data_IF_433025580800
#
_entry.id   IF_433025580800
#
_cell.length_a   1.000
_cell.length_b   1.000
_cell.length_c   1.000
_cell.angle_alpha   90.00
_cell.angle_beta   90.00
_cell.angle_gamma   90.00
#
_symmetry.space_group_name_H-M   'P 1'
#
loop_
_entity.id
_entity.type
_entity.pdbx_description
1 polymer ?
#
# COMPACT_ATOMS: atom_id res chain seq x y z
N UNK A 1 -69.68 1.86 -4.74
CA UNK A 1 -68.28 1.04 -4.64
C UNK A 1 -68.97 -0.95 -3.91
N UNK A 2 -68.36 -1.82 -4.09
CA UNK A 2 -68.70 -3.25 -3.01
C UNK A 2 -67.65 -3.06 -2.61
N UNK A 3 -67.57 -3.30 -1.57
CA UNK A 3 -66.22 -3.49 -0.06
C UNK A 3 -65.07 -4.55 -1.24
N UNK A 4 -65.63 -5.21 -2.04
CA UNK A 4 -64.47 -6.17 -2.40
C UNK A 4 -64.09 -5.83 -3.68
N UNK A 5 -64.52 -4.35 -4.40
CA UNK A 5 -63.83 -3.85 -5.54
C UNK A 5 -62.87 -2.71 -4.61
N UNK A 6 -63.11 -1.84 -3.55
CA UNK A 6 -61.91 -1.34 -2.62
C UNK A 6 -61.08 -1.49 -2.07
N UNK A 7 -61.38 -3.38 -2.01
CA UNK A 7 -59.83 -4.09 -1.25
C UNK A 7 -58.86 -4.29 -2.78
N UNK A 8 -59.67 -4.49 -3.89
CA UNK A 8 -58.90 -5.25 -5.33
C UNK A 8 -57.91 -3.85 -5.53
N UNK A 9 -58.52 -2.99 -5.05
CA UNK A 9 -58.21 -1.22 -5.51
C UNK A 9 -56.97 -0.79 -4.40
N UNK A 10 -57.21 -1.15 -3.68
CA UNK A 10 -55.89 -0.88 -2.37
C UNK A 10 -54.74 -1.81 -2.28
N UNK A 11 -54.74 -2.83 -2.48
CA UNK A 11 -54.09 -4.26 -2.96
C UNK A 11 -53.11 -3.73 -4.52
N UNK A 12 -53.75 -2.90 -5.09
CA UNK A 12 -53.09 -2.63 -6.75
C UNK A 12 -52.14 -1.49 -6.35
N UNK A 13 -52.77 -0.34 -5.90
CA UNK A 13 -51.93 0.82 -4.97
C UNK A 13 -50.65 0.77 -4.14
N UNK A 14 -51.11 -0.48 -3.16
CA UNK A 14 -49.77 -0.89 -2.11
C UNK A 14 -49.31 -1.80 -3.74
N UNK A 15 -48.71 -2.33 -4.25
CA UNK A 15 -47.86 -3.02 -5.46
C UNK A 15 -47.36 -2.33 -5.68
N UNK A 16 -48.08 -1.10 -6.30
CA UNK A 16 -47.77 -0.01 -7.45
C UNK A 16 -46.61 0.65 -6.75
N UNK A 17 -46.85 1.35 -5.43
CA UNK A 17 -45.78 2.17 -4.68
C UNK A 17 -44.65 1.14 -4.39
N UNK A 18 -44.95 0.11 -3.75
CA UNK A 18 -43.78 -0.90 -3.59
C UNK A 18 -42.93 -1.08 -4.67
N UNK A 19 -43.45 -1.38 -5.75
CA UNK A 19 -42.66 -1.42 -7.29
C UNK A 19 -41.52 -0.03 -7.76
N UNK A 20 -42.47 1.33 -7.32
CA UNK A 20 -41.89 2.52 -7.70
C UNK A 20 -40.44 2.73 -6.78
N UNK A 21 -40.58 2.25 -5.46
CA UNK A 21 -40.08 2.57 -4.39
C UNK A 21 -39.05 1.67 -4.48
N UNK A 22 -38.76 0.30 -4.71
CA UNK A 22 -37.97 -0.29 -5.02
C UNK A 22 -36.78 0.16 -6.64
N UNK A 23 -38.05 0.33 -7.70
CA UNK A 23 -37.10 1.13 -8.83
C UNK A 23 -36.22 2.65 -8.45
N UNK A 24 -36.71 3.20 -7.26
CA UNK A 24 -36.27 4.07 -7.11
C UNK A 24 -34.51 3.70 -6.54
N UNK A 25 -35.14 3.13 -5.41
CA UNK A 25 -33.90 2.66 -4.78
C UNK A 25 -32.57 1.97 -5.61
N UNK A 26 -32.85 1.07 -6.85
CA UNK A 26 -31.89 0.59 -7.71
C UNK A 26 -31.47 1.70 -8.72
N UNK A 27 -32.32 2.28 -9.14
CA UNK A 27 -31.55 3.30 -9.79
C UNK A 27 -30.70 4.60 -9.39
N UNK A 28 -30.91 5.05 -8.16
CA UNK A 28 -29.98 5.28 -6.65
C UNK A 28 -28.57 4.81 -6.79
N UNK A 29 -28.71 3.53 -6.63
CA UNK A 29 -27.89 2.45 -6.28
C UNK A 29 -26.76 2.56 -7.44
N UNK A 30 -27.48 2.22 -8.46
CA UNK A 30 -26.65 2.16 -10.02
C UNK A 30 -25.87 3.12 -10.09
N UNK A 31 -26.30 4.60 -9.68
CA UNK A 31 -26.16 5.71 -9.93
C UNK A 31 -24.60 6.00 -9.20
N UNK A 32 -24.84 5.45 -7.92
CA UNK A 32 -22.97 5.16 -7.38
C UNK A 32 -22.42 4.51 -7.80
N UNK A 33 -22.57 3.42 -8.18
CA UNK A 33 -21.75 2.17 -8.57
C UNK A 33 -21.15 2.64 -10.12
N UNK A 34 -21.83 2.87 -10.43
CA UNK A 34 -21.39 3.79 -12.11
C UNK A 34 -19.91 4.68 -12.16
N UNK A 35 -20.11 5.63 -10.72
CA UNK A 35 -18.80 6.23 -10.87
C UNK A 35 -17.66 5.68 -10.63
N UNK A 36 -17.96 4.51 -9.22
CA UNK A 36 -16.97 3.91 -8.82
C UNK A 36 -16.43 2.97 -9.79
N UNK A 37 -17.02 2.63 -10.62
CA UNK A 37 -16.41 1.32 -12.18
C UNK A 37 -15.80 2.81 -12.87
N UNK A 38 -15.99 3.60 -12.97
CA UNK A 38 -15.05 4.66 -14.11
C UNK A 38 -14.19 5.34 -13.31
N UNK A 39 -14.03 5.42 -12.21
CA UNK A 39 -12.41 5.74 -11.75
C UNK A 39 -11.68 4.66 -11.26
N UNK A 40 -12.12 3.54 -10.88
CA UNK A 40 -11.30 2.54 -11.11
C UNK A 40 -10.63 2.41 -12.59
N UNK A 41 -11.42 2.50 -13.87
CA UNK A 41 -11.22 1.97 -14.76
C UNK A 41 -9.40 3.36 -15.45
N UNK A 42 -9.79 4.41 -14.94
CA UNK A 42 -8.75 5.42 -14.95
C UNK A 42 -7.42 5.28 -14.67
N UNK A 43 -7.63 4.72 -13.24
CA UNK A 43 -6.72 4.61 -12.19
C UNK A 43 -5.29 3.21 -12.53
N UNK A 44 -6.41 2.95 -13.16
CA UNK A 44 -5.23 1.26 -13.64
C UNK A 44 -4.46 1.57 -14.87
N UNK A 45 -4.79 2.19 -15.88
CA UNK A 45 -4.30 2.49 -17.38
C UNK A 45 -2.68 2.97 -16.64
N UNK A 46 -2.03 2.18 -17.43
CA UNK A 46 -0.16 2.27 -17.25
C UNK A 46 -0.55 4.26 -17.91
N UNK A 47 0.48 5.24 -17.19
CA UNK A 47 0.72 6.32 -18.01
C UNK A 47 1.21 5.99 -19.27
N UNK A 48 1.01 6.70 -19.77
CA UNK A 48 1.59 6.60 -21.48
C UNK A 48 2.66 7.34 -21.59
N UNK A 49 3.58 6.36 -21.81
CA UNK A 49 5.07 6.65 -21.72
C UNK A 49 5.50 7.97 -23.37
N UNK A 50 4.19 8.43 -23.33
CA UNK A 50 4.53 9.66 -24.55
C UNK A 50 3.75 10.80 -23.53
N UNK A 51 4.95 11.65 -22.71
CA UNK A 51 4.52 12.80 -22.76
C UNK A 51 4.15 13.72 -23.60
N UNK A 52 2.88 14.26 -23.87
CA UNK A 52 2.70 15.11 -25.00
C UNK A 52 3.49 16.28 -24.42
N UNK A 53 3.92 17.15 -25.60
CA UNK A 53 4.41 18.84 -25.21
C UNK A 53 3.68 19.14 -24.09
N UNK A 54 4.00 19.62 -23.37
CA UNK A 54 3.07 20.75 -22.77
C UNK A 54 3.21 21.98 -22.79
N UNK A 55 1.63 22.31 -23.34
CA UNK A 55 1.16 23.45 -23.98
C UNK A 55 1.43 24.93 -23.11
N UNK A 56 1.94 25.77 -23.10
CA UNK A 56 2.23 26.73 -22.27
C UNK A 56 1.41 26.97 -21.56
N UNK A 57 0.75 26.98 -20.16
CA UNK A 57 -0.26 27.72 -19.23
C UNK A 57 0.22 28.98 -19.07
N UNK A 58 -1.01 29.70 -19.40
CA UNK A 58 -0.63 31.34 -19.17
C UNK A 58 -0.81 31.49 -17.80
N UNK A 59 -0.08 32.43 -16.99
CA UNK A 59 -0.07 32.57 -15.68
C UNK A 59 -1.26 33.19 -15.30
N UNK A 60 -1.72 32.26 -14.10
CA UNK A 60 -3.17 33.04 -13.35
C UNK A 60 -2.64 34.22 -12.50
N UNK A 61 -3.69 35.45 -12.57
CA UNK A 61 -3.07 36.91 -12.19
C UNK A 61 -4.00 36.41 -10.29
N UNK A 62 -2.20 36.63 -10.13
CA UNK A 62 -2.39 36.65 -8.43
C UNK A 62 -3.80 37.20 -7.61
N UNK A 63 -3.89 36.54 -7.26
CA UNK A 63 -5.34 36.94 -6.29
C UNK A 63 -4.17 37.92 -5.41
N UNK A 64 -4.68 39.31 -4.36
CA UNK A 64 -4.24 39.55 -3.37
C UNK A 64 -4.85 38.68 -2.06
N UNK A 65 -3.92 37.85 -1.50
CA UNK A 65 -4.42 37.60 -0.43
C UNK A 65 -3.66 38.71 0.16
N UNK A 66 -4.59 38.95 1.70
CA UNK A 66 -4.56 40.38 2.71
C UNK A 66 -3.82 39.74 4.23
N UNK A 67 -2.59 39.95 3.80
CA UNK A 67 -1.37 39.48 5.39
C UNK A 67 -1.87 40.25 6.03
N UNK A 68 -2.63 39.78 7.19
CA UNK A 68 -2.68 39.99 8.58
C UNK A 68 -0.96 39.74 9.51
N UNK A 69 -0.62 41.17 9.35
CA UNK A 69 0.49 41.26 10.32
C UNK A 69 0.90 40.45 11.66
N UNK A 70 1.13 39.02 11.67
CA UNK A 70 1.47 38.65 12.58
C UNK A 70 2.75 38.44 13.40
N UNK A 71 2.68 38.35 14.81
CA UNK A 71 4.22 39.56 15.59
C UNK A 71 5.34 38.82 15.46
N UNK A 72 6.66 39.46 15.27
CA UNK A 72 7.67 39.08 15.66
C UNK A 72 8.07 38.15 16.40
N UNK A 73 8.26 36.93 15.69
CA UNK A 73 9.21 35.78 15.97
C UNK A 73 10.51 35.75 14.38
N UNK A 74 11.09 36.62 14.16
CA UNK A 74 12.21 35.91 13.51
C UNK A 74 13.45 35.37 13.79
N UNK A 75 13.26 33.94 14.14
CA UNK A 75 14.59 32.95 14.38
C UNK A 75 15.03 33.18 12.35
N UNK A 76 15.92 33.75 12.59
CA UNK A 76 17.25 33.70 11.90
C UNK A 76 17.66 32.24 12.07
N UNK A 77 17.42 31.43 10.59
CA UNK A 77 18.06 30.19 11.04
C UNK A 77 19.47 30.53 10.31
N UNK A 78 20.24 30.11 10.92
CA UNK A 78 22.00 30.02 10.48
C UNK A 78 22.01 28.99 9.95
N UNK A 79 22.58 29.21 8.92
CA UNK A 79 23.16 27.97 7.49
C UNK A 79 24.69 27.65 8.35
N UNK A 80 25.16 27.93 9.10
CA UNK A 80 26.68 27.87 9.56
C UNK A 80 26.42 26.41 10.35
N UNK A 81 25.64 25.90 10.81
CA UNK A 81 25.69 24.86 11.81
C UNK A 81 25.39 23.51 10.95
N UNK A 82 25.61 23.45 9.80
CA UNK A 82 25.60 21.99 8.73
C UNK A 82 26.39 21.16 8.58
N UNK A 83 27.75 21.23 9.16
CA UNK A 83 28.87 21.06 8.87
C UNK A 83 29.50 19.57 10.06
N UNK A 84 28.92 19.73 11.14
CA UNK A 84 29.81 18.71 12.33
C UNK A 84 28.32 17.87 12.67
N UNK A 85 27.55 17.08 12.06
CA UNK A 85 27.33 15.74 11.99
C UNK A 85 28.07 14.67 11.69
N UNK A 86 28.99 14.76 12.36
CA UNK A 86 30.09 13.91 11.52
C UNK A 86 29.87 12.64 12.40
N UNK A 87 29.86 11.37 12.41
CA UNK A 87 30.57 9.70 12.56
C UNK A 87 29.35 9.14 13.39
N UNK A 88 28.32 9.29 13.80
CA UNK A 88 27.56 8.70 14.77
C UNK A 88 26.20 7.16 13.71
N UNK A 89 26.02 7.65 12.45
CA UNK A 89 24.69 7.48 12.46
C UNK A 89 24.92 6.04 11.18
N UNK A 90 23.96 5.41 11.04
CA UNK A 90 24.16 4.15 9.77
C UNK A 90 23.77 4.67 9.02
N UNK A 91 24.74 5.90 7.78
CA UNK A 91 24.36 6.33 7.08
C UNK A 91 25.06 7.43 6.86
N UNK A 92 24.78 8.16 5.45
CA UNK A 92 25.61 9.39 5.19
C UNK A 92 24.78 10.20 4.27
N UNK A 93 24.57 11.58 4.54
CA UNK A 93 24.09 12.26 3.55
C UNK A 93 24.88 12.73 2.48
N UNK A 94 24.41 12.74 1.24
CA UNK A 94 25.16 13.52 -0.42
C UNK A 94 25.12 14.70 0.00
N UNK A 95 26.02 15.22 -1.54
CA UNK A 95 26.01 16.63 -1.81
C UNK A 95 24.70 17.18 -1.85
N UNK A 96 23.81 16.56 -2.33
CA UNK A 96 22.60 16.95 -1.98
C UNK A 96 21.28 16.81 -0.95
N UNK A 97 21.91 16.40 0.12
CA UNK A 97 21.23 16.57 1.19
C UNK A 97 20.45 15.15 1.18
N UNK A 98 20.61 13.65 0.77
CA UNK A 98 19.57 12.68 0.65
C UNK A 98 20.63 11.62 1.54
N UNK A 99 19.96 11.07 2.43
CA UNK A 99 20.47 9.95 3.22
C UNK A 99 20.38 8.75 2.87
N UNK A 100 21.72 8.22 2.80
CA UNK A 100 21.28 6.77 2.23
C UNK A 100 22.00 6.02 3.27
N UNK A 101 21.69 4.91 4.01
CA UNK A 101 22.13 4.00 4.91
C UNK A 101 23.08 3.27 4.11
N UNK A 102 24.14 2.96 4.85
CA UNK A 102 25.33 2.00 4.51
C UNK A 102 24.88 0.38 5.11
N UNK A 103 25.21 -0.36 4.32
CA UNK A 103 25.16 -1.89 4.43
C UNK A 103 25.84 -2.49 5.39
N UNK A 104 25.84 -2.75 6.59
CA UNK A 104 26.54 -3.69 7.90
C UNK A 104 27.29 -4.47 6.89
N UNK A 105 28.85 -4.70 8.10
CA UNK A 105 29.44 -5.82 7.03
C UNK A 105 28.96 -7.23 6.86
N UNK A 106 28.94 -7.15 5.65
CA UNK A 106 28.31 -8.57 5.19
C UNK A 106 26.56 -8.86 4.38
N UNK A 107 26.04 -7.53 4.69
CA UNK A 107 24.86 -7.07 4.34
C UNK A 107 24.70 -7.00 2.85
N UNK A 108 24.27 -7.26 1.48
CA UNK A 108 24.30 -6.72 0.39
C UNK A 108 23.69 -5.01 0.77
N UNK A 109 23.92 -4.45 -0.68
CA UNK A 109 23.61 -2.87 -0.78
C UNK A 109 21.93 -3.27 -1.41
N UNK A 110 21.62 -2.64 -1.49
CA UNK A 110 20.19 -2.94 -1.91
C UNK A 110 20.18 -1.05 -3.08
N UNK A 111 20.33 0.02 -2.32
CA UNK A 111 20.66 0.81 -3.52
C UNK A 111 21.20 0.07 -4.41
N UNK A 112 22.49 -0.13 -4.57
CA UNK A 112 22.81 -0.29 -6.07
C UNK A 112 22.81 -1.53 -7.10
N UNK A 113 21.77 -2.41 -5.98
CA UNK A 113 21.39 -3.72 -6.77
C UNK A 113 20.03 -3.49 -7.41
N UNK A 114 19.21 -2.13 -6.73
CA UNK A 114 17.65 -1.82 -7.06
C UNK A 114 18.18 -0.83 -8.40
N UNK A 115 18.99 0.20 -8.60
CA UNK A 115 19.65 0.45 -9.57
C UNK A 115 20.07 -0.46 -11.03
N UNK A 116 20.77 -1.34 -10.27
CA UNK A 116 21.07 -2.39 -11.81
C UNK A 116 20.03 -3.07 -12.06
N UNK A 117 19.14 -3.29 -11.48
CA UNK A 117 17.84 -3.53 -11.73
C UNK A 117 17.08 -3.03 -12.39
N UNK A 118 16.96 -1.55 -12.09
CA UNK A 118 16.34 -0.33 -13.03
C UNK A 118 14.53 -0.47 -11.73
N UNK A 119 14.54 -0.50 -10.80
CA UNK A 119 13.25 -0.28 -10.40
C UNK A 119 12.75 0.93 -9.83
N UNK A 120 11.68 1.22 -9.78
CA UNK A 120 11.53 2.84 -9.51
C UNK A 120 11.83 3.06 -8.09
N UNK A 121 11.45 1.82 -7.04
CA UNK A 121 12.06 1.76 -5.78
C UNK A 121 13.16 2.74 -5.24
N UNK A 122 13.90 3.16 -5.95
CA UNK A 122 15.29 4.03 -6.03
C UNK A 122 15.64 4.98 -7.28
N UNK A 123 14.55 5.28 -7.69
CA UNK A 123 14.21 6.44 -9.09
C UNK A 123 14.80 7.59 -8.44
N UNK A 124 14.40 8.07 -7.47
CA UNK A 124 13.40 9.12 -6.86
C UNK A 124 15.20 9.85 -6.64
N UNK A 125 16.14 9.41 -5.62
CA UNK A 125 17.52 9.67 -5.93
C UNK A 125 18.11 9.86 -7.04
N UNK A 126 17.82 9.37 -8.06
CA UNK A 126 18.54 9.84 -9.03
C UNK A 126 18.06 10.96 -10.16
N UNK A 127 16.62 11.27 -9.52
CA UNK A 127 16.06 12.31 -11.00
C UNK A 127 16.19 13.57 -10.51
N UNK A 128 16.05 13.58 -8.69
CA UNK A 128 15.93 14.78 -8.07
C UNK A 128 16.87 15.74 -8.55
N UNK A 129 17.99 15.71 -8.14
CA UNK A 129 19.17 16.21 -8.76
C UNK A 129 19.23 17.40 -9.61
N UNK A 130 18.66 16.62 -10.78
CA UNK A 130 18.04 17.49 -12.13
C UNK A 130 16.34 18.33 -11.93
N UNK A 131 15.82 18.18 -11.21
CA UNK A 131 14.58 18.69 -10.60
C UNK A 131 14.49 19.26 -9.81
N UNK A 132 15.59 19.52 -9.03
CA UNK A 132 15.89 20.39 -8.11
C UNK A 132 16.27 21.89 -8.86
N UNK A 133 17.50 21.83 -9.60
CA UNK A 133 17.79 22.62 -10.54
C UNK A 133 16.54 23.27 -11.60
N UNK A 134 15.72 22.65 -11.86
CA UNK A 134 14.75 22.73 -12.56
C UNK A 134 13.32 22.08 -12.13
N UNK A 135 12.56 22.80 -11.71
CA UNK A 135 11.67 22.06 -10.91
C UNK A 135 10.76 21.93 -11.85
N UNK A 136 10.28 22.72 -13.43
CA UNK A 136 9.32 22.41 -14.50
C UNK A 136 10.15 21.16 -14.69
N UNK A 137 10.92 20.04 -14.87
CA UNK A 137 11.00 18.84 -14.73
C UNK A 137 11.05 17.96 -14.18
N UNK A 138 10.23 18.21 -12.73
CA UNK A 138 9.52 17.21 -11.81
C UNK A 138 8.24 17.10 -12.52
N UNK A 139 8.07 15.36 -11.56
CA UNK A 139 6.83 15.12 -11.76
C UNK A 139 5.33 16.18 -11.32
N UNK A 140 5.97 16.49 -9.65
CA UNK A 140 5.17 17.07 -9.12
C UNK A 140 6.11 18.34 -8.88
N UNK A 141 5.89 19.22 -9.81
CA UNK A 141 6.52 20.68 -9.75
C UNK A 141 5.83 21.57 -8.57
N UNK A 142 6.47 22.01 -7.44
CA UNK A 142 6.00 23.36 -6.63
C UNK A 142 5.45 22.47 -5.08
N UNK A 143 6.11 21.11 -4.89
CA UNK A 143 5.24 20.08 -3.93
C UNK A 143 6.92 20.65 -2.79
N UNK A 144 6.06 20.54 -1.64
CA UNK A 144 7.05 21.61 -0.81
C UNK A 144 7.83 21.25 -0.18
N UNK A 145 7.74 18.99 -0.17
CA UNK A 145 8.56 18.66 0.02
C UNK A 145 9.59 17.58 -1.21
N UNK A 146 10.92 18.57 -1.45
CA UNK A 146 11.91 17.81 -2.09
C UNK A 146 11.76 16.44 -3.09
N UNK A 147 11.63 15.40 -1.59
CA UNK A 147 11.36 14.22 -2.04
C UNK A 147 9.94 13.41 -3.02
N UNK A 148 9.33 14.81 -3.02
CA UNK A 148 7.96 14.21 -3.15
C UNK A 148 7.96 14.60 -5.04
N UNK A 149 8.78 15.47 -5.11
CA UNK A 149 8.76 16.26 -6.42
C UNK A 149 9.06 15.27 -7.71
N UNK A 150 10.28 14.33 -7.67
CA UNK A 150 10.76 13.41 -8.64
C UNK A 150 9.85 12.49 -9.15
N UNK A 151 9.59 11.60 -10.27
CA UNK A 151 9.31 10.27 -10.41
C UNK A 151 10.04 9.34 -9.44
N UNK A 152 9.47 8.03 -9.15
CA UNK A 152 9.96 7.20 -8.27
C UNK A 152 9.90 7.39 -6.95
N UNK A 153 10.65 6.61 -6.12
CA UNK A 153 10.64 6.30 -4.56
C UNK A 153 11.99 6.79 -3.82
N UNK A 154 12.35 6.30 -2.85
CA UNK A 154 13.28 6.36 -1.87
C UNK A 154 13.40 5.60 -0.79
N UNK A 155 13.16 4.10 -1.13
CA UNK A 155 12.36 3.20 -0.46
C UNK A 155 13.99 2.38 -0.27
N UNK A 156 15.19 3.02 -0.53
CA UNK A 156 16.63 2.62 -0.44
C UNK A 156 16.72 1.85 1.11
N UNK A 157 16.52 3.18 1.75
CA UNK A 157 16.88 3.47 3.50
C UNK A 157 16.14 2.28 4.15
N UNK A 158 14.37 2.47 4.00
CA UNK A 158 13.91 1.06 4.94
C UNK A 158 14.22 -0.06 4.72
N UNK A 159 14.12 -0.49 2.91
CA UNK A 159 14.50 -1.52 2.72
C UNK A 159 16.20 -1.83 3.29
N UNK A 160 17.08 -1.17 3.10
CA UNK A 160 18.60 -1.73 3.44
C UNK A 160 18.90 -1.52 4.91
N UNK A 161 17.20 -1.08 6.06
CA UNK A 161 17.57 -1.02 7.35
C UNK A 161 16.83 -2.67 7.61
N UNK A 162 15.35 -2.99 7.06
CA UNK A 162 14.54 -3.21 7.87
C UNK A 162 15.34 -5.00 7.03
N UNK A 163 15.58 -4.79 6.09
CA UNK A 163 16.07 -6.13 5.08
C UNK A 163 17.46 -6.46 4.87
N UNK A 164 18.38 -5.66 5.09
CA UNK A 164 19.71 -5.60 4.82
C UNK A 164 19.94 -7.13 5.89
N UNK A 165 19.88 -7.53 6.88
CA UNK A 165 20.05 -8.56 8.00
C UNK A 165 20.28 -9.75 7.45
N UNK A 166 18.84 -10.00 6.38
CA UNK A 166 18.44 -11.11 5.41
C UNK A 166 19.16 -11.26 3.92
N UNK A 167 19.94 -10.60 3.75
CA UNK A 167 20.72 -10.00 2.60
C UNK A 167 22.19 -11.07 2.55
N UNK A 168 22.64 -11.38 3.68
CA UNK A 168 23.85 -11.86 4.52
C UNK A 168 24.37 -13.33 3.99
N UNK A 169 25.08 -13.94 3.59
CA UNK A 169 25.30 -15.06 3.22
C UNK A 169 25.30 -16.30 3.91
N UNK A 170 25.03 -15.98 5.57
CA UNK A 170 24.97 -16.61 6.42
C UNK A 170 23.77 -16.70 6.70
N UNK A 171 22.85 -16.24 6.37
CA UNK A 171 21.28 -16.20 6.38
C UNK A 171 20.65 -17.26 6.58
N UNK A 172 19.72 -17.76 7.02
CA UNK A 172 19.01 -19.06 6.77
C UNK A 172 18.51 -19.32 6.02
N UNK A 173 17.98 -20.18 4.89
CA UNK A 173 16.70 -20.01 4.28
C UNK A 173 15.71 -18.97 4.70
N UNK A 174 14.62 -19.13 3.99
CA UNK A 174 13.39 -18.16 4.22
C UNK A 174 12.95 -17.88 2.86
N UNK A 175 11.24 -17.78 2.85
CA UNK A 175 10.23 -17.35 2.09
C UNK A 175 10.12 -15.60 1.91
N UNK A 176 10.00 -15.19 0.31
CA UNK A 176 9.60 -13.47 0.31
C UNK A 176 9.10 -13.95 -0.81
N UNK A 177 7.99 -12.98 -0.51
CA UNK A 177 6.17 -12.78 -1.35
C UNK A 177 6.28 -11.42 -1.65
N UNK A 178 6.25 -11.06 -3.19
CA UNK A 178 5.66 -10.08 -3.68
C UNK A 178 4.48 -10.12 -4.47
N UNK A 179 3.64 -8.87 -4.28
CA UNK A 179 2.44 -9.14 -4.30
C UNK A 179 2.63 -7.90 -5.38
N UNK A 180 2.31 -7.87 -6.48
CA UNK A 180 3.09 -6.69 -7.97
C UNK A 180 4.12 -7.55 -8.30
N UNK A 181 4.02 -7.71 -9.71
CA UNK A 181 5.28 -7.82 -10.36
C UNK A 181 5.39 -6.87 -11.21
N UNK A 182 4.73 -6.31 -12.01
CA UNK A 182 4.33 -5.26 -12.86
C UNK A 182 5.19 -6.02 -14.30
N UNK A 183 6.80 -5.75 -14.33
CA UNK A 183 7.79 -5.96 -15.03
C UNK A 183 8.97 -6.60 -14.69
N UNK A 184 8.85 -7.17 -13.38
CA UNK A 184 10.03 -8.02 -13.36
C UNK A 184 11.20 -6.98 -12.07
N UNK A 185 10.96 -6.04 -12.32
CA UNK A 185 12.12 -4.96 -12.26
C UNK A 185 12.15 -4.94 -10.14
N UNK A 186 11.18 -4.85 -9.80
CA UNK A 186 10.95 -4.87 -8.33
C UNK A 186 11.40 -6.28 -8.10
N UNK A 187 10.68 -7.23 -8.18
CA UNK A 187 11.25 -8.85 -7.92
C UNK A 187 12.74 -9.10 -8.17
N UNK A 188 13.31 -8.61 -9.75
CA UNK A 188 14.43 -9.56 -9.60
C UNK A 188 15.54 -8.41 -8.63
N UNK A 189 15.00 -7.18 -8.40
CA UNK A 189 16.08 -6.69 -7.24
C UNK A 189 15.68 -7.34 -5.92
N UNK A 190 14.98 -7.89 -5.44
CA UNK A 190 14.32 -8.73 -3.98
C UNK A 190 15.23 -10.11 -4.55
N UNK A 191 15.14 -10.72 -5.71
CA UNK A 191 15.70 -12.01 -5.81
C UNK A 191 17.55 -11.80 -5.85
N UNK A 192 18.02 -10.77 -6.18
CA UNK A 192 19.53 -10.54 -6.14
C UNK A 192 19.85 -9.77 -4.80
N UNK A 193 19.21 -9.11 -4.16
CA UNK A 193 19.05 -9.09 -2.89
C UNK A 193 19.26 -9.78 -1.53
N UNK A 194 18.35 -10.45 -1.52
CA UNK A 194 17.68 -12.00 -0.75
C UNK A 194 18.45 -13.09 -1.07
N UNK A 195 19.62 -13.45 -1.63
CA UNK A 195 19.96 -14.40 -2.17
C UNK A 195 19.79 -15.66 -1.76
N UNK A 196 19.40 -15.87 -0.69
CA UNK A 196 19.05 -16.86 0.37
C UNK A 196 17.50 -17.11 0.61
N UNK A 197 16.62 -16.22 0.05
CA UNK A 197 15.46 -16.21 -0.13
C UNK A 197 14.88 -16.78 -1.30
N UNK A 198 13.64 -17.53 -0.89
CA UNK A 198 13.36 -18.34 -1.95
C UNK A 198 11.80 -17.28 -2.14
N UNK A 199 12.30 -16.57 -3.03
CA UNK A 199 11.33 -15.47 -3.92
C UNK A 199 10.03 -15.62 -4.72
N UNK A 200 8.93 -15.64 -4.13
CA UNK A 200 7.57 -15.70 -5.24
C UNK A 200 6.96 -14.16 -5.52
N UNK A 201 6.26 -13.98 -6.26
CA UNK A 201 5.45 -13.00 -6.79
C UNK A 201 4.04 -13.51 -7.15
N UNK A 202 3.09 -12.72 -6.75
CA UNK A 202 1.60 -12.49 -7.45
C UNK A 202 1.70 -11.12 -8.55
N UNK A 203 1.09 -11.67 -9.43
CA UNK A 203 0.61 -10.60 -10.68
C UNK A 203 -0.78 -11.03 -11.12
N UNK A 204 -1.87 -9.92 -11.10
CA UNK A 204 -2.82 -10.37 -12.11
C UNK A 204 -2.79 -9.70 -13.54
N UNK A 205 -1.70 -9.17 -13.95
CA UNK A 205 -1.22 -8.80 -15.41
C UNK A 205 -1.06 -10.03 -16.02
N UNK A 206 -0.76 -11.00 -15.97
CA UNK A 206 -0.46 -12.28 -16.07
C UNK A 206 -1.15 -13.25 -16.55
N UNK A 207 -2.52 -13.08 -15.88
CA UNK A 207 -3.60 -14.21 -16.38
C UNK A 207 -4.19 -13.56 -17.64
N UNK A 208 -5.03 -14.23 -18.29
CA UNK A 208 -5.66 -14.26 -19.94
C UNK A 208 -6.16 -12.67 -20.12
N UNK A 209 -6.34 -12.47 -21.17
CA UNK A 209 -6.55 -10.99 -21.76
C UNK A 209 -7.82 -11.26 -21.59
N UNK A 210 -8.49 -10.18 -21.24
CA UNK A 210 -10.44 -10.36 -21.45
C UNK A 210 -10.65 -9.12 -20.64
N UNK A 211 -12.27 -9.09 -20.83
CA UNK A 211 -12.96 -8.23 -20.00
C UNK A 211 -12.72 -8.47 -18.65
N UNK A 212 -12.57 -7.69 -17.33
CA UNK A 212 -12.59 -7.96 -15.94
C UNK A 212 -13.63 -8.59 -15.56
N UNK A 213 -15.13 -8.74 -16.12
CA UNK A 213 -16.34 -8.67 -15.96
C UNK A 213 -16.47 -10.78 -16.19
N UNK A 214 -15.14 -10.73 -16.62
CA UNK A 214 -15.20 -12.31 -16.87
C UNK A 214 -13.79 -12.93 -16.34
N UNK A 215 -12.88 -11.97 -15.24
CA UNK A 215 -12.20 -12.65 -14.29
C UNK A 215 -10.69 -12.17 -15.18
N UNK A 216 -10.99 -11.75 -16.47
CA UNK A 216 -9.43 -11.39 -17.33
C UNK A 216 -8.87 -9.99 -17.26
N UNK A 217 -7.62 -9.80 -17.20
CA UNK A 217 -7.02 -8.77 -17.83
C UNK A 217 -6.99 -8.06 -19.08
N UNK A 218 -7.29 -6.54 -18.85
CA UNK A 218 -7.93 -6.45 -20.51
C UNK A 218 -6.19 -4.83 -20.97
N UNK A 219 -5.71 -5.01 -20.03
CA UNK A 219 -4.59 -3.53 -19.92
C UNK A 219 -3.41 -4.70 -20.95
N UNK A 220 -3.05 -5.76 -20.88
CA UNK A 220 -2.38 -7.10 -21.69
C UNK A 220 -1.17 -7.56 -20.42
N UNK A 221 -0.36 -8.29 -21.13
CA UNK A 221 0.61 -8.73 -19.65
C UNK A 221 2.15 -7.85 -20.17
N UNK A 222 1.76 -7.01 -18.72
CA UNK A 222 3.45 -6.32 -18.44
C UNK A 222 4.05 -7.10 -18.38
N UNK A 223 4.09 -8.54 -17.33
CA UNK A 223 4.91 -9.48 -16.91
C UNK A 223 5.84 -9.87 -17.61
N UNK A 224 5.28 -10.44 -19.28
CA UNK A 224 5.86 -10.89 -20.09
C UNK A 224 6.79 -9.69 -20.52
N UNK A 225 6.96 -8.95 -20.23
CA UNK A 225 8.43 -7.83 -20.43
C UNK A 225 9.44 -8.44 -19.92
N UNK A 226 9.47 -9.19 -18.91
CA UNK A 226 10.39 -9.45 -18.13
C UNK A 226 11.01 -10.98 -18.72
N UNK A 227 12.54 -10.34 -19.14
CA UNK A 227 13.27 -11.67 -19.77
C UNK A 227 13.57 -12.91 -19.37
N UNK A 228 12.77 -13.36 -17.56
CA UNK A 228 12.85 -14.49 -17.22
C UNK A 228 11.42 -14.62 -16.95
N UNK A 229 10.71 -14.16 -17.17
CA UNK A 229 9.13 -14.36 -17.08
C UNK A 229 8.67 -15.64 -16.82
N UNK A 230 8.64 -16.93 -18.11
CA UNK A 230 8.81 -17.94 -18.41
C UNK A 230 9.49 -18.65 -17.82
N UNK A 231 10.98 -18.64 -16.99
CA UNK A 231 11.39 -19.22 -15.82
C UNK A 231 10.83 -19.04 -15.00
N UNK A 232 10.41 -18.04 -14.16
CA UNK A 232 9.08 -17.58 -13.15
C UNK A 232 8.26 -18.58 -12.72
N UNK A 233 7.65 -18.66 -14.20
CA UNK A 233 6.06 -19.31 -13.69
C UNK A 233 6.78 -20.89 -13.80
N UNK A 234 7.67 -21.53 -14.42
CA UNK A 234 8.22 -22.77 -14.56
C UNK A 234 8.98 -23.33 -13.59
N UNK A 235 9.64 -22.13 -12.74
CA UNK A 235 9.68 -22.06 -11.26
C UNK A 235 9.17 -22.40 -10.26
N UNK A 236 7.84 -22.25 -10.39
CA UNK A 236 6.73 -21.85 -9.72
C UNK A 236 6.93 -20.89 -8.69
N UNK A 237 7.52 -19.50 -8.95
CA UNK A 237 7.52 -18.86 -8.39
C UNK A 237 6.85 -17.35 -8.53
N UNK A 238 6.17 -17.31 -9.66
CA UNK A 238 5.43 -16.45 -10.12
C UNK A 238 3.80 -17.25 -10.39
N UNK A 239 2.98 -16.35 -9.78
CA UNK A 239 2.06 -16.41 -9.39
C UNK A 239 0.97 -15.69 -10.22
N UNK A 240 -0.03 -16.61 -11.06
CA UNK A 240 -1.09 -15.75 -12.09
C UNK A 240 -2.63 -15.45 -11.39
N UNK A 241 -2.85 -14.37 -11.09
CA UNK A 241 -3.91 -13.87 -10.39
C UNK A 241 -4.17 -13.12 -9.41
N UNK A 242 -5.41 -12.77 -8.68
CA UNK A 242 -5.43 -11.17 -8.40
C UNK A 242 -5.33 -11.23 -6.84
N UNK A 243 -4.25 -10.48 -6.69
CA UNK A 243 -3.51 -10.33 -4.99
C UNK A 243 -4.50 -10.03 -4.57
N UNK A 244 -5.85 -9.89 -4.72
CA UNK A 244 -6.90 -9.16 -3.22
C UNK A 244 -8.26 -10.18 -3.38
N UNK A 245 -8.10 -11.45 -4.31
CA UNK A 245 -8.94 -13.10 -4.24
C UNK A 245 -8.51 -13.96 -3.01
N UNK A 246 -8.93 -14.00 -1.86
CA UNK A 246 -8.59 -14.72 -0.70
C UNK A 246 -8.42 -16.21 -0.75
N UNK A 247 -9.77 -16.61 -2.02
CA UNK A 247 -9.23 -17.52 -2.12
C UNK A 247 -8.13 -18.30 -3.27
N UNK A 248 -7.93 -17.30 -4.33
CA UNK A 248 -6.25 -17.42 -4.86
C UNK A 248 -5.43 -17.50 -3.72
N UNK A 249 -5.29 -16.32 -2.92
CA UNK A 249 -4.53 -16.69 -1.74
C UNK A 249 -4.03 -17.47 -1.44
N UNK A 250 -4.94 -18.66 -0.27
CA UNK A 250 -5.02 -19.39 -0.24
C UNK A 250 -4.78 -20.97 -1.15
N UNK A 251 -5.08 -20.46 -2.22
CA UNK A 251 -4.65 -21.99 -3.30
C UNK A 251 -3.04 -21.55 -3.34
N UNK A 252 -2.61 -20.70 -3.63
CA UNK A 252 -1.23 -20.09 -3.99
C UNK A 252 -0.34 -21.30 -2.45
N UNK A 253 -1.00 -20.45 -1.61
CA UNK A 253 -0.76 -20.59 -0.14
C UNK A 253 -0.15 -22.23 0.04
N UNK A 254 -1.09 -22.81 0.09
CA UNK A 254 -1.13 -23.95 -0.07
C UNK A 254 -0.52 -24.76 -0.70
N UNK A 255 -0.57 -24.43 -2.07
CA UNK A 255 0.11 -25.27 -3.03
C UNK A 255 1.28 -25.09 -3.51
N UNK A 256 1.55 -23.81 -3.24
CA UNK A 256 2.99 -23.36 -3.89
C UNK A 256 4.33 -23.40 -2.87
N UNK A 257 3.45 -22.17 -1.98
CA UNK A 257 4.07 -22.04 -0.73
C UNK A 257 4.43 -22.80 0.45
N UNK A 258 3.19 -23.53 1.07
CA UNK A 258 3.70 -24.39 2.61
C UNK A 258 3.47 -25.62 2.01
N UNK A 259 4.55 -25.96 1.29
CA UNK A 259 5.23 -27.30 1.08
C UNK A 259 5.58 -28.19 2.16
N UNK A 260 5.73 -29.18 2.54
CA UNK A 260 6.35 -29.91 4.01
C UNK A 260 8.08 -29.40 3.76
N UNK A 261 8.89 -28.87 2.95
CA UNK A 261 10.38 -28.25 2.94
C UNK A 261 10.07 -27.01 2.71
N UNK A 262 9.40 -26.17 2.81
CA UNK A 262 9.19 -25.36 2.42
C UNK A 262 10.11 -24.31 3.70
N UNK A 263 10.79 -23.14 3.50
CA UNK A 263 11.89 -22.59 4.35
C UNK A 263 10.29 -21.56 5.22
N UNK A 264 10.54 -20.97 6.03
CA UNK A 264 9.72 -20.27 7.24
C UNK A 264 8.93 -18.88 5.39
N UNK A 265 7.84 -18.24 5.93
CA UNK A 265 7.64 -16.97 5.27
C UNK A 265 7.99 -15.89 5.92
N UNK A 266 8.91 -15.20 5.69
CA UNK A 266 9.44 -14.61 6.70
C UNK A 266 9.46 -12.58 6.08
N UNK A 267 8.77 -12.50 4.47
CA UNK A 267 8.87 -11.16 4.67
C UNK A 267 7.85 -11.14 3.40
N UNK A 268 6.90 -10.52 3.60
CA UNK A 268 5.51 -9.73 2.68
C UNK A 268 5.76 -8.54 1.74
N UNK A 269 5.94 -7.80 0.72
CA UNK A 269 5.63 -6.73 0.10
C UNK A 269 4.38 -6.64 -0.83
N UNK A 270 3.70 -6.07 -0.46
CA UNK A 270 2.78 -5.55 -1.02
C UNK A 270 2.70 -4.21 -2.22
N UNK A 271 3.14 -4.31 -2.92
CA UNK A 271 3.19 -3.36 -4.28
C UNK A 271 2.48 -3.27 -5.69
N UNK A 272 1.12 -4.15 -4.99
CA UNK A 272 -0.04 -4.23 -5.90
C UNK A 272 -0.40 -3.67 -6.60
N UNK A 273 -1.91 -3.21 -6.73
CA UNK A 273 -2.61 -2.29 -6.78
C UNK A 273 -2.93 -0.93 -6.36
N UNK A 274 -2.41 -1.10 -5.38
CA UNK A 274 -2.18 0.49 -4.10
C UNK A 274 -4.18 1.12 -4.07
N UNK A 275 -4.71 -0.10 -4.52
CA UNK A 275 -6.24 0.07 -3.82
C UNK A 275 -5.94 -0.21 -2.08
N UNK A 276 -6.89 0.98 -1.68
CA UNK A 276 -6.49 0.73 0.17
C UNK A 276 -7.51 -0.71 0.16
N UNK A 277 -8.24 -1.44 -0.24
CA UNK A 277 -9.07 -2.76 0.16
C UNK A 277 -7.88 -3.77 -0.27
N UNK A 278 -7.34 -3.40 -1.13
CA UNK A 278 -6.17 -4.65 -1.53
C UNK A 278 -5.07 -4.91 -0.75
N UNK A 279 -4.49 -3.04 -0.47
CA UNK A 279 -3.70 -3.39 0.60
C UNK A 279 -4.06 -4.14 1.76
N UNK A 280 -4.76 -3.09 2.10
CA UNK A 280 -5.64 -3.76 3.68
C UNK A 280 -5.84 -5.38 3.91
N UNK A 281 -6.43 -5.74 2.69
CA UNK A 281 -6.52 -7.18 2.46
C UNK A 281 -5.27 -8.18 2.53
N UNK A 282 -4.47 -7.73 1.71
CA UNK A 282 -3.06 -8.04 2.15
C UNK A 282 -2.93 -8.25 3.63
N UNK A 283 -2.65 -7.34 4.39
CA UNK A 283 -2.01 -7.35 5.70
C UNK A 283 -2.94 -8.39 6.38
N UNK A 284 -4.76 -8.52 6.38
CA UNK A 284 -5.19 -9.64 7.07
C UNK A 284 -5.05 -11.40 6.76
N UNK A 285 -4.33 -11.18 5.16
CA UNK A 285 -4.39 -12.36 4.71
C UNK A 285 -2.84 -12.87 5.06
N UNK A 286 -1.96 -12.16 4.72
CA UNK A 286 -0.52 -12.55 4.92
C UNK A 286 0.09 -12.58 6.78
N UNK A 287 -0.18 -11.41 7.16
CA UNK A 287 0.34 -11.16 8.22
C UNK A 287 0.10 -11.93 9.63
N UNK A 288 -1.23 -12.75 9.25
CA UNK A 288 -0.91 -14.19 10.56
C UNK A 288 -0.13 -15.11 10.04
N UNK A 289 0.59 -15.36 8.63
CA UNK A 289 1.42 -16.60 7.89
C UNK A 289 3.02 -16.59 8.16
N UNK A 290 3.23 -14.56 8.46
CA UNK A 290 4.62 -14.79 8.25
C UNK A 290 4.92 -15.05 9.98
N UNK A 291 6.48 -15.49 9.99
CA UNK A 291 6.75 -16.33 11.15
C UNK A 291 6.75 -15.15 12.15
N UNK A 292 7.33 -15.76 13.23
CA UNK A 292 8.17 -14.81 14.47
C UNK A 292 8.82 -13.56 13.99
N UNK A 293 9.03 -12.34 14.28
CA UNK A 293 10.04 -11.42 13.75
C UNK A 293 9.93 -11.09 12.55
N UNK A 294 9.18 -11.70 11.57
CA UNK A 294 9.19 -11.20 10.26
C UNK A 294 8.39 -10.14 9.79
N UNK A 295 7.77 -9.80 8.81
CA UNK A 295 7.41 -8.14 8.32
C UNK A 295 7.05 -8.41 7.49
N UNK A 296 5.60 -7.34 7.44
CA UNK A 296 4.99 -6.91 6.34
C UNK A 296 4.93 -5.54 5.55
N UNK A 297 5.39 -5.32 4.39
CA UNK A 297 5.58 -3.97 3.70
C UNK A 297 4.41 -4.17 3.00
N UNK A 298 3.91 -2.60 3.03
CA UNK A 298 3.30 -2.09 2.25
C UNK A 298 3.75 -0.53 1.41
N UNK A 299 3.74 -0.52 0.05
CA UNK A 299 4.12 0.68 -0.92
C UNK A 299 3.53 1.21 -0.53
N UNK A 300 3.53 2.45 -1.67
CA UNK A 300 2.63 3.21 -2.23
C UNK A 300 1.36 3.95 -1.29
N UNK A 301 1.78 3.80 0.04
CA UNK A 301 0.54 4.54 0.80
C UNK A 301 0.19 6.04 0.51
N UNK A 302 0.43 6.60 -0.61
CA UNK A 302 0.20 7.92 -1.07
C UNK A 302 -1.33 9.08 -0.58
N UNK A 303 -1.15 10.25 -0.63
CA UNK A 303 -2.51 11.09 -0.70
C UNK A 303 -2.79 11.13 -2.22
N UNK A 304 -3.21 9.65 -2.50
CA UNK A 304 -4.07 9.77 -3.57
C UNK A 304 -5.49 8.96 -3.38
N UNK A 305 -6.47 9.20 -4.23
CA UNK A 305 -7.90 8.85 -3.86
C UNK A 305 -7.87 7.26 -3.62
N UNK A 306 -7.01 6.60 -4.61
CA UNK A 306 -7.46 4.91 -4.58
C UNK A 306 -6.60 4.57 -2.33
N UNK A 307 -5.64 5.17 -2.53
CA UNK A 307 -4.56 4.85 -1.30
C UNK A 307 -4.75 5.37 0.26
N UNK A 308 -5.45 6.72 -0.38
CA UNK A 308 -5.72 7.58 1.07
C UNK A 308 -7.06 6.73 2.21
N UNK A 309 -7.68 5.81 1.71
CA UNK A 309 -8.56 5.38 3.13
C UNK A 309 -7.39 4.23 3.53
N UNK A 310 -6.46 3.54 3.18
CA UNK A 310 -5.57 2.87 3.77
C UNK A 310 -4.68 3.45 4.99
N UNK A 311 -4.22 4.90 4.50
CA UNK A 311 -3.57 5.85 5.43
C UNK A 311 -4.41 6.28 6.37
N UNK A 312 -5.43 6.69 5.89
CA UNK A 312 -6.29 7.79 6.64
C UNK A 312 -7.53 7.17 7.52
N UNK A 313 -7.65 5.75 7.42
CA UNK A 313 -8.66 4.80 8.19
C UNK A 313 -7.97 3.48 8.97
N UNK A 314 -7.27 2.91 7.58
CA UNK A 314 -7.18 1.50 8.35
C UNK A 314 -5.44 1.82 9.39
N UNK A 315 -4.99 2.23 8.71
CA UNK A 315 -3.29 2.75 9.53
C UNK A 315 -3.57 2.78 11.04
N UNK A 316 -4.53 4.05 11.16
CA UNK A 316 -4.61 4.85 12.74
C UNK A 316 -5.51 3.21 13.49
N UNK A 317 -6.47 2.89 12.52
CA UNK A 317 -6.95 1.81 13.51
C UNK A 317 -5.96 0.78 14.08
N UNK A 318 -4.94 0.68 13.19
CA UNK A 318 -4.29 -0.70 13.68
C UNK A 318 -2.91 -0.19 14.69
N UNK A 319 -2.68 1.30 14.63
CA UNK A 319 -1.83 2.15 15.38
C UNK A 319 -2.23 1.94 16.88
N UNK A 320 -3.64 1.84 16.81
CA UNK A 320 -4.81 2.17 18.18
C UNK A 320 -4.81 0.75 18.43
N UNK A 321 -4.72 -0.08 18.02
CA UNK A 321 -4.65 -1.94 17.93
C UNK A 321 -3.17 -1.83 19.16
N UNK A 322 -2.15 -1.57 18.51
CA UNK A 322 -0.76 -1.87 18.89
C UNK A 322 -0.89 -1.20 20.18
N UNK A 323 -1.53 -0.12 20.43
CA UNK A 323 -1.24 0.24 21.77
C UNK A 323 -2.65 -0.19 22.77
N UNK A 324 -3.22 -1.27 22.87
CA UNK A 324 -4.18 -1.76 23.38
C UNK A 324 -3.67 -2.71 24.04
N UNK A 325 -3.74 -2.38 25.56
CA UNK A 325 -3.27 -3.04 26.78
C UNK A 325 -4.60 -3.90 27.52
N UNK A 326 -6.01 -3.72 27.22
CA UNK A 326 -7.10 -4.40 27.54
C UNK A 326 -7.30 -4.21 29.23
N UNK A 327 -7.01 -2.85 29.89
CA UNK A 327 -7.59 -2.78 31.21
C UNK A 327 -8.47 -1.93 31.05
N UNK A 328 -9.56 -2.70 31.59
CA UNK A 328 -11.15 -2.46 31.49
C UNK A 328 -11.48 -1.86 32.46
N UNK A 329 -10.63 -1.12 33.36
CA UNK A 329 -10.24 0.33 34.38
C UNK A 329 -10.06 1.16 34.40
N UNK A 330 -9.25 0.78 33.18
CA UNK A 330 -8.78 2.80 32.82
C UNK A 330 -9.56 2.73 31.15
N UNK A 331 -9.81 2.13 30.53
CA UNK A 331 -10.71 2.69 29.53
C UNK A 331 -11.58 1.66 28.51
N UNK A 332 -12.92 1.49 28.66
CA UNK A 332 -13.53 0.84 27.81
C UNK A 332 -13.56 0.78 26.16
N UNK A 333 -12.18 0.39 26.38
CA UNK A 333 -11.47 0.06 24.79
C UNK A 333 -11.65 -1.37 23.81
N UNK A 334 -12.56 -1.35 22.90
CA UNK A 334 -12.17 -2.28 21.81
C UNK A 334 -11.11 -2.20 21.06
N UNK A 335 -10.51 -3.73 21.02
CA UNK A 335 -10.03 -3.62 19.64
C UNK A 335 -10.72 -3.73 18.19
N UNK A 336 -9.95 -3.09 17.24
CA UNK A 336 -10.54 -2.38 16.12
C UNK A 336 -10.25 -3.88 15.20
N UNK A 337 -9.03 -4.75 15.08
CA UNK A 337 -9.20 -5.39 14.50
C UNK A 337 -7.75 -6.86 15.25
N UNK A 338 -9.13 -7.64 16.43
CA UNK A 338 -8.48 -8.87 17.16
C UNK A 338 -7.78 -9.31 16.64
N UNK A 339 -8.09 -9.87 15.06
CA UNK A 339 -7.08 -11.00 14.58
C UNK A 339 -5.60 -10.63 14.52
N UNK A 340 -5.16 -9.70 13.97
CA UNK A 340 -4.04 -8.80 13.61
C UNK A 340 -3.23 -8.31 15.00
N UNK A 341 -3.90 -7.41 16.18
CA UNK A 341 -3.82 -7.39 17.23
C UNK A 341 -2.67 -7.83 18.41
N UNK A 342 -3.04 -9.57 18.46
CA UNK A 342 -2.05 -10.31 18.87
C UNK A 342 -0.93 -11.20 18.57
N UNK A 343 -0.53 -10.72 17.27
CA UNK A 343 0.50 -10.87 16.43
C UNK A 343 1.39 -9.85 16.29
N UNK A 344 1.12 -8.40 16.17
CA UNK A 344 1.37 -6.91 15.92
C UNK A 344 2.62 -6.97 16.99
N UNK A 345 4.22 -6.69 16.88
CA UNK A 345 4.90 -6.18 17.75
C UNK A 345 5.47 -4.29 17.36
N UNK A 346 5.27 -4.04 16.12
CA UNK A 346 5.95 -2.66 16.06
C UNK A 346 4.89 -2.58 14.64
N UNK A 347 5.09 -1.08 13.92
CA UNK A 347 5.05 -0.60 13.06
C UNK A 347 6.12 0.97 12.81
N UNK A 348 6.57 0.42 11.62
CA UNK A 348 7.51 1.82 10.99
C UNK A 348 7.19 2.02 9.43
N UNK A 349 6.96 3.50 10.04
CA UNK A 349 6.35 4.13 8.54
C UNK A 349 7.68 5.31 8.11
N UNK A 350 7.53 5.65 6.72
CA UNK A 350 8.05 6.47 5.87
C UNK A 350 7.32 6.89 5.24
N UNK A 351 8.17 7.93 4.20
CA UNK A 351 7.34 8.26 3.10
C UNK A 351 6.83 7.39 2.26
N UNK A 352 5.39 7.24 2.01
CA UNK A 352 4.65 6.51 1.29
C UNK A 352 5.04 4.85 1.08
N UNK A 353 5.77 4.33 2.41
CA UNK A 353 5.89 2.76 2.71
C UNK A 353 5.57 3.10 4.12
N UNK A 354 5.02 1.64 4.67
CA UNK A 354 5.10 1.01 6.52
C UNK A 354 5.15 -0.47 6.26
N UNK A 355 5.94 -0.64 7.39
CA UNK A 355 6.15 -1.90 7.71
C UNK A 355 5.35 -1.90 8.33
N UNK A 356 4.99 -3.77 8.43
CA UNK A 356 4.30 -4.17 10.04
C UNK A 356 5.40 -5.38 10.68
N UNK A 357 5.60 -5.28 11.85
CA UNK A 357 6.56 -6.37 12.37
C UNK A 357 5.66 -7.55 13.11
N UNK A 358 6.07 -8.53 12.98
CA UNK A 358 5.96 -9.79 13.78
C UNK A 358 6.57 -9.80 15.38
N UNK A 359 5.47 -10.16 15.89
CA UNK A 359 5.72 -10.53 17.36
C UNK A 359 6.19 -12.05 17.77
N UNK A 360 6.24 -12.19 19.18
CA UNK A 360 7.36 -13.89 18.96
C UNK A 360 6.20 -14.88 18.95
N UNK A 361 5.16 -14.72 18.66
CA UNK A 361 3.93 -15.85 18.52
C UNK A 361 4.19 -16.58 17.31
N UNK A 362 3.95 -17.85 17.37
CA UNK A 362 4.43 -18.62 16.14
C UNK A 362 2.96 -18.08 14.82
N UNK A 363 3.07 -18.47 13.72
CA UNK A 363 2.22 -18.12 12.40
C UNK A 363 0.87 -18.90 12.57
N UNK A 364 -0.19 -18.27 12.52
CA UNK A 364 -1.02 -18.72 12.42
C UNK A 364 -1.84 -18.89 11.19
N UNK A 365 -2.34 -19.99 10.85
CA UNK A 365 -3.21 -20.51 10.00
C UNK A 365 -4.70 -19.97 10.33
N UNK A 366 -5.17 -18.96 10.00
CA UNK A 366 -6.25 -18.54 9.99
C UNK A 366 -7.73 -19.00 8.99
N UNK A 367 -8.59 -19.38 9.25
CA UNK A 367 -9.40 -19.80 7.97
C UNK A 367 -9.82 -18.49 7.02
N UNK A 368 -10.29 -18.96 6.16
CA UNK A 368 -10.63 -17.91 4.79
C UNK A 368 -11.88 -16.51 5.83
N UNK A 369 -12.33 -16.99 6.20
CA UNK A 369 -13.04 -15.90 6.87
C UNK A 369 -12.45 -15.22 7.85
N UNK A 370 -11.22 -15.57 8.46
CA UNK A 370 -10.75 -14.62 9.34
C UNK A 370 -9.71 -13.86 8.66
N UNK A 371 -8.92 -14.37 7.55
CA UNK A 371 -8.39 -13.81 6.78
C UNK A 371 -9.01 -12.71 6.18
N UNK A 372 -10.26 -12.34 5.85
CA UNK A 372 -11.12 -12.02 4.77
C UNK A 372 -10.51 -10.49 5.58
N UNK A 373 -10.74 -9.54 4.92
CA UNK A 373 -10.54 -8.07 5.33
C UNK A 373 -12.16 -7.30 5.98
N UNK A 374 -12.20 -7.36 7.53
CA UNK A 374 -13.52 -7.09 7.63
C UNK A 374 -14.72 -5.87 7.33
N UNK A 375 -15.40 -5.82 7.09
CA UNK A 375 -16.30 -4.33 6.78
C UNK A 375 -15.89 -3.32 7.14
N UNK A 376 -15.16 -3.15 8.40
CA UNK A 376 -14.72 -2.04 9.03
C UNK A 376 -13.62 -1.21 9.03
N UNK A 377 -12.89 -2.11 8.17
CA UNK A 377 -11.12 -2.19 8.05
C UNK A 377 -11.09 -0.45 7.15
N UNK A 378 -11.80 -0.20 6.32
CA UNK A 378 -11.52 1.10 5.84
C UNK A 378 -12.80 2.20 6.48
N UNK A 379 -13.34 1.72 7.45
CA UNK A 379 -14.10 2.63 8.26
C UNK A 379 -13.83 3.23 9.69
N UNK A 380 -12.75 3.88 10.14
CA UNK A 380 -12.72 4.04 11.36
C UNK A 380 -13.81 4.58 12.40
N UNK A 381 -14.97 5.32 11.58
CA UNK A 381 -16.25 5.58 12.56
C UNK A 381 -16.65 4.35 13.24
N UNK A 382 -16.13 3.17 12.47
CA UNK A 382 -16.67 1.49 13.09
C UNK A 382 -16.36 1.09 14.45
N UNK A 383 -14.92 1.69 14.53
CA UNK A 383 -14.05 1.57 15.54
C UNK A 383 -14.59 1.96 16.93
N UNK A 384 -15.41 1.22 17.39
CA UNK A 384 -15.95 2.09 18.97
C UNK A 384 -15.11 2.96 19.85
N UNK A 385 -13.76 2.30 20.16
CA UNK A 385 -12.58 3.31 20.52
C UNK A 385 -12.50 4.08 20.34
N UNK A 386 -12.10 4.22 18.88
CA UNK A 386 -11.86 5.66 17.92
C UNK A 386 -12.99 7.08 18.80
N UNK A 387 -13.64 6.86 19.09
CA UNK A 387 -15.32 7.29 18.96
C UNK A 387 -14.93 8.41 20.62
N UNK A 388 -14.67 7.92 21.52
CA UNK A 388 -14.49 8.35 22.94
C UNK A 388 -13.79 8.74 23.10
N UNK A 389 -12.91 9.39 22.46
CA UNK A 389 -11.58 10.59 22.77
C UNK A 389 -12.19 11.88 22.13
N UNK A 390 -13.42 12.17 21.42
CA UNK A 390 -13.83 13.25 21.08
C UNK A 390 -15.10 13.68 21.51
N UNK A 391 -15.20 13.49 23.04
CA UNK A 391 -15.88 14.08 24.17
C UNK A 391 -16.77 15.76 23.33
N UNK A 392 -17.54 15.87 22.30
CA UNK A 392 -17.46 17.62 21.98
C UNK A 392 -17.76 18.51 23.15
N UNK A 393 -16.45 18.79 23.49
CA UNK A 393 -16.67 20.08 24.19
C UNK A 393 -17.95 21.16 24.13
N UNK A 394 -19.05 20.42 24.32
CA UNK A 394 -20.57 21.46 24.09
C UNK A 394 -19.82 22.47 25.03
N UNK A 395 -19.56 23.64 24.36
CA UNK A 395 -19.89 25.71 24.58
C UNK A 395 -21.37 26.07 24.17
#
# INVERSE_FOLDING_TARGET
MSSQRLTQILLLLNVTVVSISLWSFINVADGGLSQFKSQEAASFAPPEDASPPVAAVEPIPSAKVLVVPDSQHGAVLDNASQSAITSGGIGTTNSNGFYFVHPKQGERNFYEIAKKTGTDKVTAPVRLPDCLKNDASCTRPGCVRPECRPWGHHYDTIYQQRMGPYSRDDTDPFQFLEIGFYNGAGYDTYREFLHNGECHSIEIACIEKGPRSEGKWPWGNFAEKNKRYQQYLDEDRLHCGDGSDVNYLDEVWRKSMKRPDAPPLKIVVDDGAHLAPHMAQSVFFWFPKIEPRGILIVEDIQPIAEANAFRTQFLPQLMKDLHYCGDPKQSPDDLCFPTLFPLLASIHCEMHICIFERNDTPSKELSLAESTMPPNALDMSKCKSMLSGHRQTTT
#
